data_IF_584579233887
#
_entry.id   IF_584579233887
#
_cell.length_a   1.000
_cell.length_b   1.000
_cell.length_c   1.000
_cell.angle_alpha   90.00
_cell.angle_beta   90.00
_cell.angle_gamma   90.00
#
_symmetry.space_group_name_H-M   'P 1'
#
loop_
_entity.id
_entity.type
_entity.pdbx_description
1 polymer ?
#
# COMPACT_ATOMS: atom_id res chain seq x y z
N UNK A 1 -17.89 8.77 33.64
CA UNK A 1 -17.71 8.09 32.64
C UNK A 1 -18.03 8.40 31.60
N UNK A 2 -16.47 8.65 30.49
CA UNK A 2 -16.42 8.94 29.45
C UNK A 2 -15.86 7.57 28.85
N UNK A 3 -16.83 6.70 27.80
CA UNK A 3 -16.88 7.39 26.30
C UNK A 3 -16.14 6.74 25.72
N UNK A 4 -16.82 5.58 24.74
CA UNK A 4 -15.93 4.65 23.74
C UNK A 4 -15.41 5.76 22.94
N UNK A 5 -14.02 5.66 22.81
CA UNK A 5 -13.93 5.94 21.04
C UNK A 5 -12.91 4.97 20.62
N UNK A 6 -13.86 5.30 19.20
CA UNK A 6 -13.33 4.53 17.88
C UNK A 6 -12.85 5.65 17.34
N UNK A 7 -11.40 5.39 17.60
CA UNK A 7 -10.77 6.16 16.29
C UNK A 7 -10.29 4.98 15.26
N UNK A 8 -11.06 4.95 13.75
CA UNK A 8 -10.51 4.53 12.66
C UNK A 8 -9.35 5.97 12.32
N UNK A 9 -7.98 5.66 13.16
CA UNK A 9 -7.12 6.43 12.70
C UNK A 9 -6.64 6.01 11.50
N UNK A 10 -6.87 7.05 10.01
CA UNK A 10 -6.34 7.19 8.87
C UNK A 10 -5.02 7.73 8.77
N UNK A 11 -3.81 6.23 9.80
CA UNK A 11 -2.20 6.50 9.68
C UNK A 11 -1.51 6.54 7.89
N UNK A 12 -1.11 7.42 7.37
CA UNK A 12 -0.28 7.67 6.60
C UNK A 12 0.28 6.23 5.80
N UNK A 13 0.42 5.75 4.85
CA UNK A 13 0.94 4.38 4.65
C UNK A 13 2.59 4.50 4.66
N UNK A 14 3.02 5.45 4.52
CA UNK A 14 4.78 5.60 4.15
C UNK A 14 5.10 6.05 5.96
N UNK A 15 4.17 5.76 6.67
CA UNK A 15 4.15 6.17 8.53
C UNK A 15 3.91 4.36 8.75
N UNK A 16 2.76 4.05 8.11
CA UNK A 16 3.07 2.68 8.47
C UNK A 16 3.75 1.54 8.30
N UNK A 17 4.37 1.83 6.97
CA UNK A 17 5.78 1.14 6.67
C UNK A 17 6.72 1.38 7.52
N UNK A 18 7.12 2.89 7.67
CA UNK A 18 8.09 2.99 8.62
C UNK A 18 8.11 2.21 10.09
N UNK A 19 6.75 2.54 10.52
CA UNK A 19 6.96 1.68 11.81
C UNK A 19 6.79 0.28 11.71
N UNK A 20 6.43 -0.54 10.85
CA UNK A 20 6.69 -1.95 10.44
C UNK A 20 7.74 -2.17 10.37
N UNK A 21 8.90 -1.30 9.46
CA UNK A 21 10.32 -1.31 9.20
C UNK A 21 11.26 -1.55 10.71
N UNK A 22 10.57 -0.08 11.54
CA UNK A 22 11.67 0.02 13.13
C UNK A 22 11.02 -1.42 13.40
N UNK A 23 10.22 -1.48 13.38
CA UNK A 23 9.66 -3.39 14.58
C UNK A 23 10.41 -4.23 14.46
N UNK A 24 11.19 -4.69 13.26
CA UNK A 24 12.00 -5.22 13.07
C UNK A 24 13.47 -5.62 13.45
N UNK A 25 14.26 -4.06 13.57
CA UNK A 25 14.63 -4.00 14.32
C UNK A 25 15.11 -4.70 15.77
N UNK A 26 16.23 -5.25 15.75
CA UNK A 26 16.53 -5.90 17.21
C UNK A 26 16.69 -5.67 18.69
N UNK A 27 16.74 -4.25 19.03
CA UNK A 27 16.75 -3.57 19.77
C UNK A 27 15.37 -3.27 20.42
N UNK A 28 13.87 -2.90 19.36
CA UNK A 28 12.90 -2.20 19.24
C UNK A 28 11.84 -2.86 20.21
N UNK A 29 11.30 -2.80 21.30
CA UNK A 29 9.85 -3.06 21.61
C UNK A 29 8.80 -2.70 20.72
N UNK A 30 8.03 -3.45 20.20
CA UNK A 30 7.23 -2.88 19.53
C UNK A 30 5.59 -2.39 20.29
N UNK A 31 6.00 -2.87 21.45
CA UNK A 31 4.51 -2.35 22.55
C UNK A 31 5.36 -0.91 22.96
N UNK A 32 6.66 -0.69 22.98
CA UNK A 32 7.35 1.04 23.30
C UNK A 32 7.20 1.29 21.66
N UNK A 33 7.58 1.20 20.54
CA UNK A 33 8.06 2.04 19.79
C UNK A 33 6.18 2.29 19.36
N UNK A 34 5.24 1.75 19.11
CA UNK A 34 3.51 2.15 19.41
C UNK A 34 3.00 3.23 20.15
N UNK A 35 3.49 3.09 21.23
CA UNK A 35 3.37 4.24 22.49
C UNK A 35 4.11 5.26 22.03
N UNK A 36 5.22 4.82 21.69
CA UNK A 36 6.03 6.34 21.65
C UNK A 36 5.54 7.10 20.58
N UNK A 37 5.03 6.74 19.41
CA UNK A 37 4.19 7.07 18.17
C UNK A 37 2.56 7.43 18.34
N UNK A 38 2.20 7.46 19.71
CA UNK A 38 0.81 7.38 19.44
C UNK A 38 -0.10 6.44 19.10
N UNK A 39 0.61 5.08 19.02
CA UNK A 39 -0.39 4.28 18.13
C UNK A 39 -0.93 2.89 19.29
N UNK A 40 -2.29 2.72 18.65
CA UNK A 40 -2.39 0.85 19.13
C UNK A 40 -1.65 0.15 19.10
N UNK A 41 -1.18 -0.56 19.61
CA UNK A 41 -0.01 -2.04 19.56
C UNK A 41 -0.66 -2.89 19.14
N UNK A 42 -2.01 -3.13 19.51
CA UNK A 42 -2.77 -4.04 18.08
C UNK A 42 -2.66 -3.99 16.74
N UNK A 43 -2.49 -2.48 16.86
CA UNK A 43 -2.64 -2.43 15.14
C UNK A 43 -1.31 -2.07 14.36
N UNK A 44 -0.38 -2.16 15.41
CA UNK A 44 1.23 -2.12 15.00
C UNK A 44 1.50 -4.10 14.74
N UNK A 45 0.71 -4.51 15.18
CA UNK A 45 1.15 -5.94 15.02
C UNK A 45 0.32 -6.62 13.88
N UNK A 46 -1.17 -6.27 13.69
CA UNK A 46 -1.70 -6.56 13.22
C UNK A 46 -1.58 -5.59 11.45
N UNK A 47 -0.09 -5.07 11.61
CA UNK A 47 0.58 -4.07 10.07
C UNK A 47 1.84 -5.12 10.23
N UNK A 48 2.87 -5.57 10.82
CA UNK A 48 3.54 -6.50 10.53
C UNK A 48 2.91 -7.75 9.72
N UNK A 49 1.93 -8.19 10.23
CA UNK A 49 1.09 -9.28 9.71
C UNK A 49 1.35 -9.37 7.97
N UNK A 50 0.48 -7.88 7.95
CA UNK A 50 0.27 -7.54 6.61
C UNK A 50 1.47 -7.56 5.92
N UNK A 51 2.67 -7.08 6.72
CA UNK A 51 3.89 -7.01 5.82
C UNK A 51 4.37 -8.15 5.10
N UNK A 52 4.45 -9.35 6.33
CA UNK A 52 5.20 -10.48 5.97
C UNK A 52 3.86 -11.46 4.82
N UNK A 53 2.56 -10.94 4.97
CA UNK A 53 1.90 -10.99 3.60
C UNK A 53 1.92 -10.67 2.33
N UNK A 54 2.66 -9.55 2.71
CA UNK A 54 3.13 -8.75 0.64
C UNK A 54 1.64 -8.00 0.90
N UNK A 55 0.69 -7.74 1.58
CA UNK A 55 -0.34 -6.47 1.72
C UNK A 55 -0.13 -5.14 1.55
N UNK A 56 1.43 -5.06 1.94
CA UNK A 56 1.78 -3.40 1.92
C UNK A 56 1.88 -2.10 0.65
N UNK A 57 1.84 -2.96 -0.61
CA UNK A 57 1.78 -1.97 -1.61
C UNK A 57 1.73 -2.68 -3.29
N UNK A 58 1.49 -1.84 -4.20
CA UNK A 58 1.25 -1.91 -4.95
C UNK A 58 2.71 -1.33 -6.28
N UNK A 59 3.85 -2.01 -6.09
CA UNK A 59 4.77 -1.97 -6.94
C UNK A 59 4.63 -1.86 -8.46
N UNK A 60 4.71 -0.57 -9.03
CA UNK A 60 4.48 -0.67 -10.60
C UNK A 60 6.24 -0.47 -10.83
N UNK A 61 6.27 -1.32 -12.39
CA UNK A 61 7.14 -1.58 -12.49
C UNK A 61 7.29 -1.19 -14.11
N UNK A 62 8.30 -0.50 -14.51
CA UNK A 62 8.45 0.40 -16.23
C UNK A 62 8.84 -1.58 -17.15
N UNK A 63 7.81 -1.56 -17.93
CA UNK A 63 7.51 -3.06 -18.56
C UNK A 63 8.84 -3.07 -19.36
N UNK A 64 9.68 -2.17 -19.54
CA UNK A 64 10.43 -1.67 -21.08
C UNK A 64 11.79 -2.59 -20.12
N UNK A 65 12.33 -1.92 -18.68
CA UNK A 65 13.39 -1.82 -18.39
C UNK A 65 13.42 -2.60 -17.15
N UNK A 66 12.59 -3.12 -16.64
CA UNK A 66 12.03 -3.96 -15.32
C UNK A 66 12.68 -3.16 -13.86
N UNK A 67 12.87 -2.14 -14.48
CA UNK A 67 13.23 -0.82 -13.28
C UNK A 67 11.74 -0.42 -12.50
N UNK A 68 11.72 -0.85 -11.31
CA UNK A 68 10.81 0.12 -10.33
C UNK A 68 10.45 1.12 -10.75
N UNK A 69 9.37 1.72 -11.12
CA UNK A 69 9.42 3.23 -11.04
C UNK A 69 8.58 3.97 -9.39
N UNK A 70 7.51 2.70 -8.99
CA UNK A 70 7.06 3.43 -7.15
C UNK A 70 6.76 2.50 -6.92
N UNK A 71 6.60 2.14 -5.22
CA UNK A 71 6.09 1.59 -4.81
C UNK A 71 4.86 2.44 -3.50
N UNK A 72 3.94 1.78 -4.47
CA UNK A 72 2.40 2.30 -4.27
C UNK A 72 1.69 1.95 -2.72
N UNK A 73 1.83 2.68 -1.90
CA UNK A 73 1.19 2.43 -0.33
C UNK A 73 -0.20 1.24 -0.69
N UNK A 74 0.06 -0.04 0.34
CA UNK A 74 -1.20 -1.03 0.07
C UNK A 74 -1.81 -1.24 -1.31
N UNK A 75 -2.75 -2.32 -1.38
CA UNK A 75 -3.64 -1.94 -2.40
C UNK A 75 -4.81 -1.18 -2.84
N UNK A 76 -5.13 0.27 -2.05
CA UNK A 76 -5.71 0.94 -2.17
C UNK A 76 -5.84 1.57 -3.36
N UNK A 77 -7.70 0.53 -4.15
CA UNK A 77 -7.70 0.97 -5.67
C UNK A 77 -7.67 2.97 -6.17
N UNK A 78 -8.03 3.87 -4.96
CA UNK A 78 -8.13 5.26 -5.47
C UNK A 78 -6.40 5.74 -5.47
N UNK A 79 -5.82 4.89 -4.38
CA UNK A 79 -4.39 5.80 -4.73
C UNK A 79 -3.71 5.15 -6.28
N UNK A 80 -3.69 3.76 -6.37
CA UNK A 80 -3.32 3.56 -7.39
C UNK A 80 -3.86 4.00 -8.87
N UNK A 81 -5.23 4.61 -9.28
CA UNK A 81 -6.36 5.17 -9.77
C UNK A 81 -5.75 6.68 -9.99
N UNK A 82 -5.69 7.26 -8.61
CA UNK A 82 -4.78 8.87 -8.30
C UNK A 82 -3.51 8.69 -8.89
N UNK A 83 -2.48 7.74 -9.34
CA UNK A 83 -1.37 7.88 -9.71
C UNK A 83 -1.48 7.48 -10.68
N UNK A 84 -2.15 6.32 -11.88
CA UNK A 84 -2.35 6.09 -13.60
C UNK A 84 -2.82 7.76 -13.88
N UNK A 85 -3.12 8.17 -13.20
CA UNK A 85 -4.13 9.50 -13.92
C UNK A 85 -3.11 10.89 -14.35
N UNK A 86 -1.87 10.67 -13.47
CA UNK A 86 -0.98 11.60 -13.57
C UNK A 86 0.09 11.15 -14.51
N UNK A 87 -0.15 10.07 -15.13
CA UNK A 87 0.33 9.61 -16.19
C UNK A 87 -0.35 9.13 -17.91
N UNK A 88 -0.92 10.12 -18.23
CA UNK A 88 -1.93 9.73 -19.34
C UNK A 88 -1.29 8.93 -20.64
N UNK A 89 0.25 9.36 -20.69
CA UNK A 89 0.75 8.40 -21.71
C UNK A 89 1.07 6.88 -21.65
N UNK A 90 0.67 6.48 -20.18
CA UNK A 90 1.08 4.84 -20.40
C UNK A 90 -0.60 4.41 -21.42
N UNK A 91 0.60 3.89 -22.28
CA UNK A 91 -0.28 2.49 -23.32
C UNK A 91 -1.06 1.41 -22.98
N UNK A 92 -0.36 0.93 -21.83
CA UNK A 92 -0.50 -0.44 -21.66
C UNK A 92 -0.54 -0.66 -20.07
N UNK A 93 -0.88 -1.49 -19.57
CA UNK A 93 -1.27 -2.01 -18.16
C UNK A 93 -1.09 -3.70 -17.98
N UNK A 94 0.12 -3.93 -17.76
CA UNK A 94 0.52 -5.38 -17.51
C UNK A 94 0.44 -5.38 -15.90
N UNK A 95 -0.97 -6.93 -15.46
CA UNK A 95 -1.16 -5.96 -13.88
C UNK A 95 -1.29 -8.54 -13.67
N UNK A 96 -1.40 -8.60 -12.51
CA UNK A 96 -1.68 -9.84 -11.66
C UNK A 96 -3.68 -9.92 -11.83
N UNK A 97 -4.26 -11.01 -11.91
CA UNK A 97 -5.64 -11.56 -12.39
C UNK A 97 -6.24 -11.35 -11.44
N UNK A 98 -5.90 -10.29 -10.02
CA UNK A 98 -6.62 -9.70 -9.10
C UNK A 98 -7.64 -8.62 -9.78
N UNK A 99 -8.91 -9.10 -9.15
CA UNK A 99 -10.04 -7.98 -9.66
C UNK A 99 -9.79 -6.22 -9.30
N UNK A 100 -9.19 -6.00 -8.42
CA UNK A 100 -8.63 -4.69 -7.47
C UNK A 100 -8.00 -3.76 -8.70
N UNK A 101 -7.23 -4.94 -9.23
CA UNK A 101 -6.36 -4.18 -9.91
C UNK A 101 -6.61 -3.55 -12.08
N UNK A 102 -7.58 -4.90 -11.98
CA UNK A 102 -8.57 -4.66 -13.29
C UNK A 102 -9.57 -3.34 -13.32
N UNK A 103 -9.60 -3.40 -12.36
CA UNK A 103 -10.80 -2.47 -11.95
C UNK A 103 -10.49 -0.76 -12.18
N UNK A 104 -9.07 -0.42 -11.06
CA UNK A 104 -8.51 0.47 -10.99
C UNK A 104 -7.72 0.86 -12.28
N UNK A 105 -6.97 0.23 -13.02
CA UNK A 105 -6.60 0.16 -14.22
C UNK A 105 -7.72 1.01 -14.96
N UNK A 106 -8.69 0.58 -14.85
CA UNK A 106 -9.77 0.81 -16.11
C UNK A 106 -10.44 2.39 -15.71
N UNK A 107 -10.23 2.60 -14.19
CA UNK A 107 -11.03 4.08 -13.80
C UNK A 107 -9.81 5.04 -14.06
N UNK A 108 -8.15 4.54 -13.90
CA UNK A 108 -7.40 5.24 -13.61
C UNK A 108 -6.40 5.41 -14.91
N UNK A 109 -6.62 4.58 -16.01
CA UNK A 109 -6.16 4.65 -17.35
C UNK A 109 -7.01 4.03 -18.38
N UNK A 110 -8.45 4.47 -18.78
CA UNK A 110 -9.02 3.72 -19.52
C UNK A 110 -8.60 3.69 -20.78
N UNK A 111 -7.87 4.56 -21.35
CA UNK A 111 -6.63 4.87 -22.35
C UNK A 111 -5.91 3.50 -22.94
N UNK A 112 -5.41 3.26 -21.58
CA UNK A 112 -4.42 1.82 -21.62
C UNK A 112 -5.27 0.64 -21.94
N UNK A 113 -4.61 -0.02 -23.06
CA UNK A 113 -4.89 -1.38 -23.02
C UNK A 113 -4.56 -2.27 -22.09
N UNK A 114 -5.13 -2.76 -21.31
CA UNK A 114 -4.83 -4.38 -20.02
C UNK A 114 -4.73 -5.44 -20.54
N UNK A 115 -3.47 -5.71 -20.38
CA UNK A 115 -2.87 -7.42 -20.09
C UNK A 115 -2.81 -8.06 -18.88
N UNK A 116 -3.47 -9.13 -18.85
CA UNK A 116 -3.39 -10.01 -17.74
C UNK A 116 -2.43 -10.86 -17.65
N UNK A 117 -1.98 -10.73 -16.70
CA UNK A 117 -0.16 -11.72 -16.73
C UNK A 117 -0.60 -13.17 -16.42
N UNK A 118 -0.05 -13.98 -17.03
CA UNK A 118 -0.03 -15.37 -17.00
C UNK A 118 -0.11 -16.69 -15.84
#
# INVERSE_FOLDING_TARGET
MVGAISLHTNYPVQFKIKMVELSYKPDISVAQLAREHGINDNLLFKWRQFWREGNYGTLIVNLDTHRPLVLLPGRDPRTLAAWFRKYPEIQVVSRDRGGIYATTAREGAPQARQVADR
#
